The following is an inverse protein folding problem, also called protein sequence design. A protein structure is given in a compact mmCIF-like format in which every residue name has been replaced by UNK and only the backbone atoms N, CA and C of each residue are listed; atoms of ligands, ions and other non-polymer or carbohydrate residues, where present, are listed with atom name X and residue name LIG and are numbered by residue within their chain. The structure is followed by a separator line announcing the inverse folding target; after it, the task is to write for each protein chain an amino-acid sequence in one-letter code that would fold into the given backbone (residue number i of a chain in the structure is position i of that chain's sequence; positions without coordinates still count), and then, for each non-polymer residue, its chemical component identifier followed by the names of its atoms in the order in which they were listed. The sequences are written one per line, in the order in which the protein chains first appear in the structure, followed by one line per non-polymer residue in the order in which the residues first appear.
data_IF_366208956043
#
_entry.id   IF_366208956043
#
_cell.length_a   1.000
_cell.length_b   1.000
_cell.length_c   1.000
_cell.angle_alpha   90.00
_cell.angle_beta   90.00
_cell.angle_gamma   90.00
#
_symmetry.space_group_name_H-M   'P 1'
#
loop_
_entity.id
_entity.type
_entity.pdbx_description
1 polymer ?
#
# COMPACT_ATOMS: atom_id res chain seq x y z
N UNK A 1 -10.93 3.33 14.07
CA UNK A 1 -11.66 2.79 15.31
C UNK A 1 -12.15 3.30 16.83
N UNK A 2 -11.20 4.57 16.67
CA UNK A 2 -11.33 5.19 18.20
C UNK A 2 -12.98 6.74 17.98
N UNK A 3 -12.96 6.47 16.66
CA UNK A 3 -14.37 8.01 16.45
C UNK A 3 -15.57 6.76 16.90
N UNK A 4 -15.94 5.23 15.93
CA UNK A 4 -16.79 4.83 15.95
C UNK A 4 -17.46 4.12 17.92
N UNK A 5 -16.24 4.16 18.42
CA UNK A 5 -16.31 3.88 19.90
C UNK A 5 -17.07 5.28 20.41
N UNK A 6 -16.25 6.15 20.28
CA UNK A 6 -16.53 7.83 21.18
C UNK A 6 -18.33 7.57 20.40
N UNK A 7 -19.07 7.62 19.13
CA UNK A 7 -19.96 7.77 19.14
C UNK A 7 -20.72 7.03 19.39
N UNK A 8 -20.64 5.63 19.58
CA UNK A 8 -21.26 4.66 20.32
C UNK A 8 -21.31 5.11 21.79
N UNK A 9 -20.14 5.29 22.33
CA UNK A 9 -20.42 5.62 23.80
C UNK A 9 -21.32 7.13 23.84
N UNK A 10 -21.42 8.06 22.84
CA UNK A 10 -22.09 8.93 23.02
C UNK A 10 -23.32 8.94 22.90
N UNK A 11 -23.88 7.85 21.78
CA UNK A 11 -25.63 7.53 21.34
C UNK A 11 -25.73 6.91 22.68
N UNK A 12 -25.11 5.76 23.26
CA UNK A 12 -25.39 5.32 24.89
C UNK A 12 -25.74 6.15 25.56
N UNK A 13 -24.69 6.94 26.19
CA UNK A 13 -24.77 7.86 27.00
C UNK A 13 -26.06 8.96 26.83
N UNK A 14 -26.03 9.60 25.67
CA UNK A 14 -27.36 10.18 25.48
C UNK A 14 -28.67 9.74 25.62
N UNK A 15 -29.11 8.59 24.87
CA UNK A 15 -30.40 7.64 25.06
C UNK A 15 -30.20 7.43 26.82
N UNK A 16 -29.80 7.06 27.55
CA UNK A 16 -29.37 6.66 29.10
C UNK A 16 -30.02 8.27 29.23
N UNK A 17 -29.49 9.52 29.30
CA UNK A 17 -30.09 10.64 29.90
C UNK A 17 -31.12 10.90 29.43
N UNK A 18 -31.15 10.85 28.05
CA UNK A 18 -32.93 11.27 27.88
C UNK A 18 -34.02 10.00 28.16
N UNK A 19 -33.71 8.87 27.82
CA UNK A 19 -34.50 7.86 28.56
C UNK A 19 -35.32 8.03 30.22
N UNK A 20 -34.30 8.90 31.04
CA UNK A 20 -33.90 9.49 32.53
C UNK A 20 -34.53 10.27 33.13
N UNK A 21 -35.02 11.56 32.45
CA UNK A 21 -34.40 12.77 32.20
C UNK A 21 -35.78 13.22 33.24
N UNK A 22 -37.08 12.39 32.91
CA UNK A 22 -38.33 12.30 33.71
C UNK A 22 -37.83 12.12 35.16
N UNK A 23 -37.02 10.97 35.66
CA UNK A 23 -36.18 10.59 36.93
C UNK A 23 -35.12 11.87 37.78
N UNK A 24 -35.01 12.55 36.97
CA UNK A 24 -33.64 13.19 37.04
C UNK A 24 -34.34 14.65 37.38
N UNK A 25 -35.44 15.41 36.88
CA UNK A 25 -36.38 16.27 37.26
C UNK A 25 -37.77 16.57 37.00
N UNK A 26 -38.19 16.46 38.16
CA UNK A 26 -39.80 17.09 38.07
C UNK A 26 -39.98 18.89 37.57
N UNK A 27 -40.29 19.78 37.03
CA UNK A 27 -41.50 19.21 35.92
C UNK A 27 -41.43 19.09 34.70
N UNK A 28 -40.56 18.14 34.22
CA UNK A 28 -40.33 18.46 32.46
C UNK A 28 -40.52 16.93 32.16
N UNK A 29 -42.08 17.02 31.92
CA UNK A 29 -42.92 16.05 31.67
C UNK A 29 -42.75 15.72 29.60
N UNK A 30 -42.11 15.01 29.00
CA UNK A 30 -42.35 14.72 27.81
C UNK A 30 -43.23 13.86 27.05
N UNK A 31 -43.82 14.01 26.11
CA UNK A 31 -44.79 13.08 25.97
C UNK A 31 -44.33 11.78 24.97
N UNK A 32 -45.06 11.35 26.26
CA UNK A 32 -44.54 9.71 26.15
C UNK A 32 -43.91 9.19 24.64
N UNK A 33 -45.10 9.45 23.68
CA UNK A 33 -44.43 9.44 22.07
C UNK A 33 -43.26 9.60 21.75
N UNK A 34 -42.42 10.58 22.60
CA UNK A 34 -41.37 11.31 21.51
C UNK A 34 -40.44 10.42 22.10
N UNK A 35 -40.63 9.70 23.01
CA UNK A 35 -39.60 8.56 23.19
C UNK A 35 -39.67 7.24 22.46
N UNK A 36 -41.03 7.00 22.14
CA UNK A 36 -41.20 5.60 21.13
C UNK A 36 -40.66 6.49 19.72
N UNK A 37 -40.55 7.60 19.07
CA UNK A 37 -40.80 8.42 17.86
C UNK A 37 -39.06 8.33 17.99
N UNK A 38 -37.79 8.49 19.10
CA UNK A 38 -36.84 8.75 19.02
C UNK A 38 -36.19 7.44 19.11
N UNK A 39 -36.86 6.53 19.93
CA UNK A 39 -36.04 5.15 19.89
C UNK A 39 -36.40 4.53 18.11
N UNK A 40 -37.49 4.75 17.87
CA UNK A 40 -38.07 4.01 16.38
C UNK A 40 -37.17 4.80 15.16
N UNK A 41 -37.09 6.16 15.91
CA UNK A 41 -36.19 6.51 14.73
C UNK A 41 -34.50 6.20 14.64
N UNK A 42 -33.81 6.55 15.88
CA UNK A 42 -32.60 6.01 16.19
C UNK A 42 -32.53 4.73 14.98
N UNK A 43 -33.52 3.67 15.56
CA UNK A 43 -33.47 2.21 15.09
C UNK A 43 -33.63 2.14 14.09
N UNK A 44 -34.61 3.18 13.09
CA UNK A 44 -34.63 3.01 11.49
C UNK A 44 -33.29 3.65 10.80
N UNK A 45 -32.76 4.89 11.11
CA UNK A 45 -31.38 5.28 10.53
C UNK A 45 -30.28 4.42 10.77
N UNK A 46 -30.81 3.23 12.06
CA UNK A 46 -29.17 2.87 12.50
C UNK A 46 -29.51 0.85 11.27
N UNK A 47 -30.99 0.92 10.98
CA UNK A 47 -30.74 -0.44 10.61
C UNK A 47 -31.00 -0.43 8.90
N UNK A 48 -31.56 0.52 8.67
CA UNK A 48 -31.97 0.98 7.09
C UNK A 48 -30.49 2.12 6.72
N UNK A 49 -29.85 1.25 5.84
CA UNK A 49 -28.87 1.78 5.08
C UNK A 49 -28.99 3.37 4.02
N UNK A 50 -30.35 2.84 3.43
CA UNK A 50 -30.87 3.60 2.01
C UNK A 50 -31.02 4.86 3.02
N UNK A 51 -31.55 5.18 4.70
CA UNK A 51 -32.11 6.81 5.18
C UNK A 51 -30.33 7.09 5.18
N UNK A 52 -29.30 6.52 5.55
CA UNK A 52 -27.58 6.99 5.81
C UNK A 52 -27.38 7.99 4.57
N UNK A 53 -27.96 7.28 3.40
CA UNK A 53 -27.64 7.61 2.12
C UNK A 53 -28.45 9.20 1.55
N UNK A 54 -29.40 9.25 2.48
CA UNK A 54 -30.19 10.61 2.22
C UNK A 54 -29.52 11.90 2.67
N UNK A 55 -30.05 12.98 2.66
CA UNK A 55 -29.48 14.29 3.09
C UNK A 55 -30.47 14.22 4.44
N UNK A 56 -29.36 14.60 5.36
CA UNK A 56 -29.24 14.62 6.77
C UNK A 56 -30.39 15.66 7.27
N UNK A 57 -30.64 16.66 6.65
CA UNK A 57 -31.67 18.33 6.18
C UNK A 57 -32.80 17.41 5.84
N UNK A 58 -33.36 16.12 5.28
CA UNK A 58 -34.31 16.19 4.63
C UNK A 58 -34.97 14.85 5.41
N UNK A 59 -34.51 14.44 6.19
CA UNK A 59 -34.19 13.30 6.90
C UNK A 59 -34.88 13.84 8.57
N UNK A 60 -34.26 15.14 8.73
CA UNK A 60 -34.42 15.74 10.28
C UNK A 60 -35.97 16.74 9.50
N UNK A 61 -36.03 17.25 8.17
CA UNK A 61 -37.23 17.84 8.27
C UNK A 61 -38.43 17.10 8.52
N UNK A 62 -38.56 15.36 7.52
CA UNK A 62 -39.32 14.57 7.62
C UNK A 62 -39.76 14.31 9.02
N UNK A 63 -39.06 14.01 10.00
CA UNK A 63 -38.91 13.34 10.98
C UNK A 63 -39.67 14.54 12.33
N UNK A 64 -39.31 15.81 11.85
CA UNK A 64 -39.42 16.95 12.59
C UNK A 64 -40.88 17.57 12.38
N UNK A 65 -41.55 17.21 10.69
CA UNK A 65 -42.39 17.85 10.29
C UNK A 65 -43.76 16.39 11.02
N UNK A 66 -43.08 15.34 11.45
CA UNK A 66 -43.90 13.88 11.65
C UNK A 66 -44.34 13.93 12.95
N UNK A 67 -43.05 14.14 14.04
CA UNK A 67 -43.20 14.86 15.28
C UNK A 67 -44.14 16.14 15.89
N UNK A 68 -44.20 17.12 14.87
CA UNK A 68 -45.30 18.30 14.89
C UNK A 68 -46.70 17.87 14.50
N UNK A 69 -46.87 17.01 13.44
CA UNK A 69 -48.25 16.45 12.93
C UNK A 69 -48.33 15.35 14.31
N UNK A 70 -47.79 14.71 14.35
CA UNK A 70 -48.83 13.30 15.62
C UNK A 70 -48.84 14.49 16.83
N UNK A 71 -48.02 15.60 17.48
CA UNK A 71 -48.31 16.19 18.30
C UNK A 71 -49.91 17.13 18.42
N UNK A 72 -49.97 17.83 16.79
CA UNK A 72 -51.21 18.40 16.96
C UNK A 72 -52.59 17.04 16.76
N UNK A 73 -52.31 16.13 16.24
CA UNK A 73 -52.94 15.03 15.87
C UNK A 73 -53.73 14.83 17.35
N UNK A 74 -53.03 14.09 18.48
CA UNK A 74 -53.09 14.00 19.62
C UNK A 74 -54.10 15.33 20.82
N UNK A 75 -53.69 16.59 20.04
CA UNK A 75 -54.29 17.66 20.48
C UNK A 75 -53.27 18.27 21.76
N UNK A 76 -52.23 17.86 21.47
CA UNK A 76 -50.99 18.56 22.70
C UNK A 76 -50.65 20.02 22.44
N UNK A 77 -51.07 21.12 23.29
CA UNK A 77 -50.59 22.41 23.10
C UNK A 77 -48.79 22.77 22.50
N UNK A 78 -49.05 23.20 21.47
CA UNK A 78 -47.73 23.75 20.81
C UNK A 78 -47.50 25.24 21.10
N UNK A 79 -48.17 25.82 21.39
CA UNK A 79 -47.94 27.34 21.73
C UNK A 79 -48.11 27.90 22.67
N UNK A 80 -47.69 28.66 23.38
CA UNK A 80 -47.86 29.35 24.75
C UNK A 80 -46.91 28.76 25.89
N UNK A 81 -47.35 28.56 27.35
CA UNK A 81 -46.67 27.95 28.50
C UNK A 81 -46.02 26.54 27.69
N UNK A 82 -46.20 25.48 26.74
CA UNK A 82 -45.77 24.17 26.56
C UNK A 82 -44.46 24.62 25.48
N UNK A 83 -44.57 25.69 24.86
CA UNK A 83 -43.45 26.02 23.77
C UNK A 83 -41.74 25.79 24.17
N UNK A 84 -41.22 25.64 25.45
CA UNK A 84 -40.27 25.05 25.95
C UNK A 84 -40.01 23.66 26.04
N UNK A 85 -41.42 23.24 26.45
CA UNK A 85 -41.32 21.27 26.35
C UNK A 85 -41.39 20.88 24.95
N UNK A 86 -41.58 21.82 24.27
CA UNK A 86 -42.31 21.67 22.44
C UNK A 86 -40.61 21.65 21.89
N UNK A 87 -40.15 22.82 22.10
CA UNK A 87 -38.49 22.85 21.83
C UNK A 87 -37.68 22.01 22.16
N UNK A 88 -37.71 21.46 23.79
CA UNK A 88 -36.92 20.14 24.00
C UNK A 88 -36.98 18.94 23.34
N UNK A 89 -38.66 18.71 23.14
CA UNK A 89 -38.78 17.46 22.39
C UNK A 89 -38.37 17.50 21.01
N UNK A 90 -38.17 18.40 20.37
CA UNK A 90 -37.73 18.62 18.99
C UNK A 90 -36.12 18.21 18.84
N UNK A 91 -35.39 19.45 19.73
CA UNK A 91 -34.27 19.34 20.29
C UNK A 91 -33.42 17.59 20.51
N UNK A 92 -34.08 16.70 21.37
CA UNK A 92 -34.05 15.70 21.97
C UNK A 92 -34.39 14.82 20.54
N UNK A 93 -34.94 14.67 19.57
CA UNK A 93 -35.40 13.85 18.57
C UNK A 93 -34.17 14.04 17.77
N UNK A 94 -34.24 15.77 17.08
CA UNK A 94 -32.91 16.17 16.05
C UNK A 94 -31.48 15.65 16.96
N UNK A 95 -31.04 15.36 18.09
CA UNK A 95 -29.67 15.07 18.81
C UNK A 95 -29.67 13.77 18.53
N UNK A 96 -30.65 12.50 19.02
CA UNK A 96 -30.95 11.10 18.51
C UNK A 96 -30.49 11.11 17.22
N UNK A 97 -31.32 11.43 16.56
CA UNK A 97 -31.21 11.32 14.90
C UNK A 97 -29.81 11.89 14.42
N UNK A 98 -28.92 12.45 15.15
CA UNK A 98 -27.77 13.00 14.54
C UNK A 98 -27.00 11.94 14.98
N UNK A 99 -26.91 11.46 16.00
CA UNK A 99 -26.07 10.90 16.73
C UNK A 99 -26.25 9.38 16.47
N UNK A 100 -27.16 9.02 15.78
CA UNK A 100 -27.52 8.17 14.79
C UNK A 100 -26.85 7.82 13.70
N UNK A 101 -27.58 8.83 12.93
CA UNK A 101 -26.62 9.19 11.66
C UNK A 101 -25.23 8.97 11.69
N UNK A 102 -24.03 9.76 12.34
CA UNK A 102 -22.78 9.77 12.62
C UNK A 102 -22.67 7.87 13.51
N UNK A 103 -23.57 7.36 14.00
CA UNK A 103 -23.10 5.91 14.47
C UNK A 103 -22.92 5.25 13.41
N UNK A 104 -23.88 5.16 12.44
CA UNK A 104 -24.66 4.48 11.67
C UNK A 104 -23.69 4.54 10.58
N UNK A 105 -23.10 6.04 9.68
CA UNK A 105 -22.04 6.06 9.00
C UNK A 105 -20.52 5.48 9.19
N UNK A 106 -20.49 5.44 10.27
CA UNK A 106 -18.95 4.77 10.96
C UNK A 106 -19.25 3.54 10.85
N UNK A 107 -20.34 2.54 11.32
CA UNK A 107 -20.45 1.45 10.79
C UNK A 107 -20.51 1.09 9.52
N UNK A 108 -21.16 1.93 8.38
CA UNK A 108 -21.21 1.50 7.16
C UNK A 108 -19.81 1.70 6.84
N UNK A 109 -18.77 2.48 6.92
CA UNK A 109 -17.43 2.64 6.66
C UNK A 109 -17.13 0.76 7.30
N UNK A 110 -17.21 0.65 8.53
CA UNK A 110 -16.42 -0.50 8.80
C UNK A 110 -16.67 -1.79 8.09
N UNK A 111 -18.17 -1.77 8.03
CA UNK A 111 -18.87 -2.65 7.15
C UNK A 111 -17.91 -2.88 5.72
N UNK A 112 -17.78 -1.53 4.68
CA UNK A 112 -17.11 -2.13 3.95
C UNK A 112 -15.70 -2.31 3.61
N UNK A 113 -14.88 -1.85 4.54
CA UNK A 113 -13.99 -2.20 5.27
C UNK A 113 -13.19 -3.71 5.44
N UNK A 114 -14.32 -4.09 6.08
CA UNK A 114 -14.08 -5.69 6.03
C UNK A 114 -14.73 -6.36 5.17
N UNK A 115 -15.89 -6.14 4.19
CA UNK A 115 -16.08 -6.67 3.01
C UNK A 115 -14.98 -6.54 1.64
N UNK A 116 -14.64 -5.09 2.29
CA UNK A 116 -13.30 -5.14 1.07
C UNK A 116 -11.97 -5.86 1.36
N UNK A 117 -11.90 -6.35 2.76
CA UNK A 117 -10.99 -7.11 3.33
C UNK A 117 -11.24 -8.70 2.76
N UNK A 118 -12.51 -9.08 3.06
CA UNK A 118 -13.10 -10.12 2.88
C UNK A 118 -13.27 -10.34 1.22
N UNK A 119 -13.20 -9.52 0.66
CA UNK A 119 -13.43 -10.04 -1.34
C UNK A 119 -11.88 -9.78 -1.63
N UNK A 120 -10.79 -9.87 -0.62
CA UNK A 120 -9.27 -10.10 -0.68
C UNK A 120 -9.15 -11.21 -0.62
N UNK A 121 -9.51 -11.99 0.69
CA UNK A 121 -9.64 -12.86 0.90
C UNK A 121 -10.15 -14.03 0.38
N UNK A 122 -11.35 -13.90 -0.53
CA UNK A 122 -11.94 -14.85 -1.45
C UNK A 122 -11.66 -14.24 -2.77
N UNK A 123 -10.97 -13.18 -2.92
CA UNK A 123 -9.95 -13.62 -4.20
C UNK A 123 -9.42 -14.88 -5.20
N UNK A 124 -9.68 -15.73 -4.61
CA UNK A 124 -10.13 -17.15 -5.09
C UNK A 124 -11.25 -17.75 -6.15
N UNK A 125 -11.51 -17.07 -5.94
CA UNK A 125 -13.14 -17.03 -7.04
C UNK A 125 -12.23 -17.38 -8.82
N UNK A 126 -11.39 -17.27 -9.19
CA UNK A 126 -11.21 -18.10 -10.36
C UNK A 126 -11.02 -19.63 -10.17
N UNK A 127 -12.29 -20.60 -10.37
CA UNK A 127 -11.72 -21.85 -10.87
C UNK A 127 -10.25 -21.88 -10.79
N UNK A 128 -9.49 -22.93 -10.33
CA UNK A 128 -8.10 -23.45 -10.64
C UNK A 128 -8.21 -23.86 -12.56
N UNK A 129 -7.34 -23.25 -13.44
CA UNK A 129 -6.93 -23.65 -14.45
C UNK A 129 -7.54 -24.95 -14.86
N UNK A 130 -6.86 -26.15 -14.09
CA UNK A 130 -7.38 -27.46 -14.25
C UNK A 130 -8.61 -28.12 -14.33
N UNK A 131 -9.54 -26.87 -13.38
CA UNK A 131 -10.78 -27.64 -13.34
C UNK A 131 -11.75 -26.86 -14.68
N UNK A 132 -11.37 -25.54 -15.28
CA UNK A 132 -12.04 -24.87 -15.97
C UNK A 132 -11.81 -25.36 -17.74
N UNK A 133 -10.15 -26.32 -17.60
CA UNK A 133 -9.94 -26.55 -18.97
C UNK A 133 -10.94 -27.61 -19.62
N UNK A 134 -11.45 -28.37 -19.14
CA UNK A 134 -12.20 -29.17 -19.82
C UNK A 134 -13.43 -28.97 -20.34
N UNK A 135 -13.97 -28.16 -19.75
CA UNK A 135 -15.26 -26.94 -20.34
C UNK A 135 -14.45 -26.02 -21.66
N UNK A 136 -13.44 -25.27 -21.62
CA UNK A 136 -12.65 -24.79 -22.70
C UNK A 136 -12.80 -25.74 -23.62
N UNK A 137 -11.77 -26.84 -24.03
CA UNK A 137 -12.08 -27.58 -24.71
C UNK A 137 -13.35 -28.43 -25.61
N UNK A 138 -14.19 -28.50 -24.86
CA UNK A 138 -15.26 -28.77 -24.95
C UNK A 138 -15.78 -27.61 -25.76
N UNK A 139 -16.01 -26.69 -25.63
CA UNK A 139 -15.84 -25.12 -26.46
C UNK A 139 -15.81 -25.27 -28.30
N UNK A 140 -13.55 -25.50 -27.52
CA UNK A 140 -12.97 -25.12 -28.83
C UNK A 140 -13.65 -26.62 -29.86
N UNK A 141 -14.25 -27.95 -29.17
CA UNK A 141 -14.27 -28.59 -29.90
C UNK A 141 -16.18 -28.53 -30.48
N UNK A 142 -16.73 -27.70 -30.25
CA UNK A 142 -18.10 -27.20 -30.45
C UNK A 142 -17.67 -26.26 -31.52
N UNK A 143 -16.72 -25.26 -31.43
CA UNK A 143 -16.87 -24.28 -32.40
C UNK A 143 -16.14 -24.67 -33.57
N UNK A 144 -15.14 -25.90 -33.50
CA UNK A 144 -14.87 -26.22 -34.44
C UNK A 144 -15.99 -27.19 -35.61
N UNK A 145 -16.59 -27.88 -34.99
CA UNK A 145 -17.68 -28.39 -35.08
C UNK A 145 -18.85 -28.19 -35.82
N UNK A 146 -19.07 -26.80 -35.95
CA UNK A 146 -20.38 -25.75 -35.98
C UNK A 146 -19.31 -24.97 -36.68
N UNK A 147 -18.28 -24.79 -37.32
CA UNK A 147 -17.35 -23.79 -37.77
C UNK A 147 -18.09 -22.39 -37.29
N UNK A 148 -17.87 -22.33 -36.51
CA UNK A 148 -18.20 -20.62 -35.15
C UNK A 148 -17.03 -20.19 -34.63
N UNK A 149 -16.81 -18.97 -34.78
CA UNK A 149 -16.16 -17.82 -34.59
C UNK A 149 -15.37 -18.12 -32.77
N UNK A 150 -14.46 -18.08 -32.22
CA UNK A 150 -13.87 -18.42 -31.31
C UNK A 150 -12.75 -17.69 -30.84
N UNK A 151 -12.89 -16.71 -29.77
CA UNK A 151 -12.11 -15.83 -28.77
C UNK A 151 -11.45 -16.36 -27.88
N UNK A 152 -10.14 -16.37 -27.50
CA UNK A 152 -9.32 -16.74 -25.75
C UNK A 152 -8.73 -15.19 -25.63
N UNK A 153 -8.79 -14.96 -24.79
CA UNK A 153 -8.02 -13.79 -23.94
C UNK A 153 -7.48 -14.40 -22.91
N UNK A 154 -6.05 -13.90 -23.00
CA UNK A 154 -5.10 -13.83 -21.69
C UNK A 154 -5.08 -12.62 -21.16
N UNK A 155 -5.68 -12.18 -20.12
CA UNK A 155 -5.63 -10.98 -19.16
C UNK A 155 -4.28 -11.10 -17.87
N UNK A 156 -3.47 -10.80 -18.00
CA UNK A 156 -2.21 -10.85 -17.06
C UNK A 156 -1.84 -9.09 -16.63
N UNK A 157 -2.09 -8.98 -15.18
CA UNK A 157 -0.63 -7.63 -14.66
C UNK A 157 0.27 -7.78 -15.39
N UNK A 158 0.70 -6.63 -16.21
CA UNK A 158 2.26 -6.17 -16.81
C UNK A 158 2.88 -6.04 -15.36
N UNK A 159 4.03 -6.37 -14.85
CA UNK A 159 4.75 -6.54 -14.05
C UNK A 159 4.72 -4.75 -13.44
N UNK A 160 5.07 -3.81 -14.27
CA UNK A 160 4.86 -2.59 -14.32
C UNK A 160 3.39 -1.85 -13.20
N UNK A 161 2.63 -2.47 -14.06
CA UNK A 161 1.06 -1.92 -13.78
C UNK A 161 0.90 -2.51 -11.93
N UNK A 162 1.41 -3.50 -12.09
CA UNK A 162 1.40 -4.50 -10.57
C UNK A 162 2.43 -3.77 -9.36
N UNK A 163 3.37 -3.48 -9.94
CA UNK A 163 4.72 -2.64 -9.28
C UNK A 163 3.93 -1.29 -8.65
N UNK A 164 3.23 -0.56 -9.70
CA UNK A 164 2.80 1.11 -9.69
C UNK A 164 1.66 0.88 -8.36
N UNK A 165 0.66 -0.44 -8.80
CA UNK A 165 -0.42 -0.39 -7.49
C UNK A 165 -0.02 -0.43 -6.19
N UNK A 166 1.15 -1.89 -6.45
CA UNK A 166 2.41 -2.86 -5.32
C UNK A 166 2.36 -1.02 -4.18
N UNK A 167 3.19 -0.68 -5.05
CA UNK A 167 4.01 0.36 -4.67
C UNK A 167 3.85 1.59 -3.88
N UNK A 168 2.25 2.03 -4.60
CA UNK A 168 1.69 3.25 -3.68
C UNK A 168 1.21 3.06 -2.67
N UNK A 169 1.10 1.61 -2.24
CA UNK A 169 0.50 0.90 -0.86
C UNK A 169 1.35 0.82 -0.19
N UNK A 170 2.57 0.24 -0.55
CA UNK A 170 3.97 -0.46 -0.28
C UNK A 170 4.74 0.93 0.46
N UNK A 171 4.58 1.95 -0.08
CA UNK A 171 5.16 3.09 0.31
C UNK A 171 4.60 3.80 1.48
N UNK A 172 3.99 3.88 1.87
CA UNK A 172 3.10 4.05 2.81
C UNK A 172 3.47 3.24 4.08
N UNK A 173 3.23 2.05 4.13
CA UNK A 173 3.29 1.10 5.05
C UNK A 173 4.90 0.84 5.23
N UNK A 174 5.43 0.31 4.66
CA UNK A 174 6.37 -0.56 4.48
C UNK A 174 7.93 -0.21 4.46
N UNK A 175 8.28 1.33 4.77
CA UNK A 175 9.70 1.65 4.42
C UNK A 175 10.46 1.66 5.77
N UNK A 176 9.59 1.79 7.15
CA UNK A 176 9.93 1.89 8.19
C UNK A 176 10.52 0.34 8.98
N UNK A 177 9.74 -0.43 8.75
CA UNK A 177 9.50 -1.51 9.39
C UNK A 177 10.53 -2.62 9.15
N UNK A 178 10.49 -3.38 7.82
CA UNK A 178 10.94 -4.38 6.83
C UNK A 178 12.57 -4.27 7.09
N UNK A 179 12.82 -3.22 6.90
CA UNK A 179 13.92 -2.79 6.19
C UNK A 179 14.72 -3.12 7.84
N UNK A 180 14.77 -2.80 9.44
CA UNK A 180 15.12 -3.30 10.22
C UNK A 180 15.00 -4.45 10.71
N UNK A 181 13.92 -5.33 10.40
CA UNK A 181 13.91 -6.49 10.33
C UNK A 181 14.53 -7.66 9.45
N UNK A 182 14.53 -7.16 8.22
CA UNK A 182 15.81 -7.72 7.89
C UNK A 182 17.20 -7.99 7.98
N UNK A 183 17.71 -6.73 8.29
CA UNK A 183 19.05 -6.34 9.27
C UNK A 183 19.44 -6.97 10.27
N UNK A 184 18.31 -7.15 10.96
CA UNK A 184 18.66 -7.77 12.37
C UNK A 184 18.55 -9.18 12.57
N UNK A 185 17.81 -9.81 11.15
CA UNK A 185 17.96 -11.32 11.03
C UNK A 185 19.26 -11.86 10.13
N UNK A 186 19.71 -11.01 9.55
CA UNK A 186 21.09 -11.25 8.78
C UNK A 186 22.25 -10.75 9.68
N UNK A 187 22.28 -9.86 10.70
CA UNK A 187 22.93 -10.07 11.98
C UNK A 187 23.20 -11.38 12.46
N UNK A 188 21.65 -12.18 12.96
CA UNK A 188 21.52 -13.58 13.67
C UNK A 188 22.45 -14.65 13.16
N UNK A 189 21.94 -14.79 11.61
CA UNK A 189 22.64 -15.61 10.64
C UNK A 189 24.46 -15.28 10.42
N UNK A 190 24.97 -14.09 10.23
CA UNK A 190 26.11 -14.03 10.27
C UNK A 190 26.74 -14.29 11.86
N UNK A 191 26.26 -13.61 12.87
CA UNK A 191 26.69 -13.84 13.81
C UNK A 191 26.95 -15.74 14.54
N UNK A 192 25.72 -16.60 13.97
CA UNK A 192 25.81 -17.71 14.66
C UNK A 192 26.81 -18.66 13.48
N UNK A 193 27.23 -18.26 12.29
CA UNK A 193 28.41 -18.49 11.71
C UNK A 193 29.81 -18.37 11.76
N UNK A 194 30.11 -17.84 12.30
CA UNK A 194 31.61 -17.06 12.75
C UNK A 194 31.82 -17.39 13.72
N UNK A 195 33.37 -17.78 14.03
CA UNK A 195 33.78 -18.15 15.42
C UNK A 195 34.09 -17.15 16.34
N UNK A 196 34.21 -17.12 17.34
CA UNK A 196 33.98 -16.22 19.02
C UNK A 196 35.35 -15.51 18.58
N UNK A 197 36.01 -15.30 18.70
CA UNK A 197 36.92 -14.47 17.99
C UNK A 197 36.59 -13.46 16.78
N UNK A 198 35.87 -13.94 15.89
CA UNK A 198 35.31 -12.79 14.83
C UNK A 198 34.81 -11.32 15.37
N UNK A 199 35.11 -10.16 14.78
CA UNK A 199 34.70 -9.08 15.15
C UNK A 199 33.48 -8.69 13.78
N UNK A 200 32.73 -8.66 14.47
CA UNK A 200 31.04 -8.14 13.40
C UNK A 200 30.91 -6.53 13.62
N UNK A 201 30.57 -5.63 12.75
CA UNK A 201 29.93 -4.60 12.85
C UNK A 201 29.14 -4.03 11.51
N UNK A 202 28.17 -3.18 11.94
CA UNK A 202 27.90 -2.94 11.22
C UNK A 202 27.67 -1.29 11.07
N UNK A 203 28.04 -0.74 10.02
CA UNK A 203 28.22 0.48 9.06
C UNK A 203 27.51 0.98 7.42
N UNK A 204 27.33 2.12 7.25
CA UNK A 204 26.37 2.39 6.10
C UNK A 204 25.70 1.44 5.25
N UNK A 205 25.24 0.78 5.99
CA UNK A 205 24.14 -0.22 5.58
C UNK A 205 24.93 -1.57 4.87
N UNK A 206 26.12 -1.90 5.44
CA UNK A 206 26.89 -3.29 5.04
C UNK A 206 27.24 -3.74 6.54
N UNK A 207 27.28 -5.08 6.73
CA UNK A 207 28.20 -5.67 7.14
C UNK A 207 29.67 -5.88 7.21
N UNK A 208 30.62 -5.60 7.97
CA UNK A 208 32.17 -5.36 7.92
C UNK A 208 32.71 -6.13 9.26
N UNK A 209 33.24 -7.31 8.62
CA UNK A 209 33.69 -8.46 9.17
C UNK A 209 34.82 -8.39 9.75
N UNK A 210 36.31 -8.59 10.40
CA UNK A 210 37.76 -9.04 11.44
C UNK A 210 37.42 -10.38 11.17
N UNK A 211 38.32 -11.24 10.54
CA UNK A 211 38.52 -12.42 10.70
C UNK A 211 40.40 -12.68 11.21
N UNK A 212 40.40 -12.68 12.74
CA UNK A 212 42.19 -12.87 12.66
C UNK A 212 42.52 -13.96 12.55
N UNK A 213 43.75 -14.01 12.05
CA UNK A 213 44.99 -15.15 11.73
C UNK A 213 44.36 -15.58 10.60
N UNK A 214 43.59 -15.08 9.73
CA UNK A 214 42.81 -15.75 8.97
C UNK A 214 43.45 -15.69 7.24
N UNK A 215 44.03 -16.33 6.49
CA UNK A 215 44.18 -16.20 5.29
C UNK A 215 43.74 -15.62 4.45
N UNK A 216 43.64 -15.57 2.78
CA UNK A 216 42.73 -15.33 2.08
C UNK A 216 41.88 -16.41 1.36
N UNK A 217 42.18 -17.58 1.38
CA UNK A 217 41.78 -18.77 0.87
C UNK A 217 40.40 -18.89 2.34
N UNK A 218 41.13 -19.44 3.21
CA UNK A 218 40.46 -19.33 4.55
C UNK A 218 38.95 -18.78 4.85
N UNK A 219 39.38 -17.04 4.07
CA UNK A 219 38.26 -15.96 4.29
C UNK A 219 37.39 -16.13 2.97
N UNK A 220 37.74 -16.63 2.01
CA UNK A 220 36.69 -17.35 0.73
C UNK A 220 35.96 -18.10 1.14
N UNK A 221 36.74 -19.18 1.72
CA UNK A 221 35.79 -19.91 2.10
C UNK A 221 34.31 -19.82 3.65
N UNK A 222 34.87 -19.05 4.12
CA UNK A 222 34.04 -18.75 5.19
C UNK A 222 32.70 -17.39 4.67
N UNK A 223 33.05 -16.75 3.70
CA UNK A 223 32.07 -16.02 2.63
C UNK A 223 31.37 -17.38 1.96
N UNK A 224 31.90 -17.89 1.40
CA UNK A 224 30.70 -18.34 0.53
C UNK A 224 29.99 -19.70 1.15
N UNK A 225 30.59 -19.86 2.68
CA UNK A 225 29.44 -20.44 3.49
C UNK A 225 28.31 -19.58 3.92
N UNK A 226 28.47 -18.54 4.45
CA UNK A 226 27.54 -17.43 4.91
C UNK A 226 26.69 -16.74 3.80
N UNK A 227 27.53 -16.80 2.47
CA UNK A 227 26.32 -16.90 1.36
C UNK A 227 25.54 -17.53 0.89
N UNK A 228 26.19 -18.76 1.34
CA UNK A 228 25.11 -19.88 1.39
C UNK A 228 23.92 -19.91 2.35
N UNK A 229 24.24 -19.88 3.49
CA UNK A 229 23.61 -19.84 4.88
C UNK A 229 22.48 -18.92 4.98
N UNK A 230 22.78 -17.29 4.65
CA UNK A 230 21.71 -16.13 4.43
C UNK A 230 20.90 -16.57 3.48
N UNK A 231 21.31 -17.52 2.09
CA UNK A 231 20.45 -17.48 0.92
C UNK A 231 19.69 -18.75 1.26
N UNK A 232 19.91 -19.54 2.18
CA UNK A 232 18.89 -20.54 2.60
C UNK A 232 17.78 -20.29 3.91
N UNK A 233 18.65 -19.04 4.52
CA UNK A 233 17.65 -19.02 5.66
C UNK A 233 16.79 -18.06 5.50
N UNK A 234 17.20 -16.65 4.63
CA UNK A 234 16.57 -15.52 4.02
C UNK A 234 16.31 -15.17 2.84
N UNK A 235 16.77 -16.06 1.84
CA UNK A 235 16.38 -16.04 0.57
C UNK A 235 16.92 -14.93 -0.12
N UNK A 236 18.05 -14.47 0.31
CA UNK A 236 18.81 -13.14 0.02
C UNK A 236 20.56 -13.13 -0.42
N UNK A 237 20.77 -12.77 -1.48
CA UNK A 237 21.85 -12.60 -2.19
C UNK A 237 22.49 -11.60 -1.44
N UNK A 238 23.97 -12.91 -0.57
CA UNK A 238 24.79 -11.60 -0.12
C UNK A 238 25.58 -11.31 -1.35
N UNK A 239 26.68 -10.23 -0.96
CA UNK A 239 27.82 -9.86 -1.77
C UNK A 239 28.68 -9.73 -0.48
N UNK A 240 30.11 -10.44 -0.71
CA UNK A 240 31.29 -10.36 0.05
C UNK A 240 32.44 -9.79 -0.67
N UNK A 241 32.90 -8.77 0.19
CA UNK A 241 34.54 -8.55 -0.38
C UNK A 241 35.39 -8.86 0.19
N UNK A 242 36.49 -8.87 -0.11
CA UNK A 242 37.56 -9.47 0.89
C UNK A 242 39.06 -8.83 0.45
N UNK A 243 39.64 -8.22 1.89
CA UNK A 243 40.50 -8.35 1.78
C UNK A 243 41.97 -8.34 2.57
N UNK A 244 43.20 -9.03 2.11
CA UNK A 244 43.80 -9.76 3.16
C UNK A 244 45.09 -8.85 3.70
N UNK A 245 45.64 -8.65 4.90
CA UNK A 245 46.95 -8.37 5.11
C UNK A 245 47.90 -9.50 5.47
N UNK A 246 49.05 -9.66 4.93
CA UNK A 246 49.65 -8.00 4.33
C UNK A 246 49.88 -8.11 2.86
N UNK A 247 49.66 -9.26 1.85
CA UNK A 247 50.10 -9.07 1.01
C UNK A 247 49.11 -8.53 0.01
N UNK A 248 47.94 -7.53 0.93
CA UNK A 248 47.49 -6.68 -0.21
C UNK A 248 48.16 -5.21 0.24
N UNK A 249 47.36 -5.18 1.13
CA UNK A 249 47.47 -3.92 2.11
C UNK A 249 47.52 -3.63 3.57
N UNK A 250 48.45 -2.75 3.56
CA UNK A 250 49.41 -2.90 5.26
C UNK A 250 48.07 -1.94 6.40
N UNK A 251 47.61 -0.84 6.00
CA UNK A 251 46.92 -0.42 6.43
C UNK A 251 45.10 -0.72 6.97
N UNK A 252 44.67 -0.37 7.96
CA UNK A 252 42.71 -1.00 8.28
C UNK A 252 42.12 0.15 7.40
N UNK A 253 42.62 1.27 6.85
CA UNK A 253 41.70 1.93 6.12
C UNK A 253 41.73 1.51 4.70
N UNK A 254 42.85 1.48 4.14
CA UNK A 254 43.20 0.71 3.16
C UNK A 254 43.03 -0.72 2.85
N UNK A 255 42.73 -1.83 3.87
CA UNK A 255 42.37 -3.35 3.75
C UNK A 255 40.21 -2.94 3.39
N UNK A 256 39.96 -1.72 4.35
CA UNK A 256 38.51 -1.79 4.18
C UNK A 256 38.28 -1.24 2.57
N UNK A 257 39.12 0.02 2.36
CA UNK A 257 38.41 0.26 1.12
C UNK A 257 38.22 -0.64 -0.02
N UNK A 258 39.38 -1.49 0.00
CA UNK A 258 39.36 -2.56 -1.31
C UNK A 258 38.86 -3.33 -1.00
N UNK A 259 38.56 -3.90 0.09
CA UNK A 259 37.16 -4.70 0.42
C UNK A 259 35.90 -4.18 -0.21
N UNK A 260 35.25 -2.85 0.56
CA UNK A 260 34.01 -2.53 -0.27
C UNK A 260 34.43 -1.94 -2.05
N UNK A 261 35.83 -1.63 -2.60
CA UNK A 261 35.81 -1.48 -3.91
C UNK A 261 35.51 -3.56 -4.74
N UNK A 262 36.03 -3.71 -4.00
CA UNK A 262 35.44 -5.82 -4.13
C UNK A 262 34.14 -6.08 -4.28
N UNK A 263 33.10 -5.15 -2.77
CA UNK A 263 32.09 -5.23 -3.42
C UNK A 263 31.14 -4.81 -4.19
N UNK A 264 31.69 -3.50 -5.11
CA UNK A 264 31.18 -2.72 -5.81
C UNK A 264 31.32 -3.28 -7.47
N UNK A 265 32.07 -4.34 -7.82
CA UNK A 265 32.43 -5.22 -8.84
C UNK A 265 31.58 -6.05 -9.03
N UNK A 266 31.13 -6.41 -10.19
CA UNK A 266 30.25 -7.81 -10.82
C UNK A 266 31.40 -8.74 -10.86
N UNK A 267 31.76 -10.21 -10.62
CA UNK A 267 32.15 -11.08 -11.09
C UNK A 267 31.33 -11.54 -12.06
N UNK A 268 32.29 -11.35 -13.45
CA UNK A 268 31.65 -11.56 -14.90
C UNK A 268 32.74 -13.16 -14.98
N UNK A 269 32.44 -14.50 -14.87
CA UNK A 269 33.38 -15.35 -15.34
C UNK A 269 33.79 -15.33 -16.88
N UNK A 270 34.92 -15.36 -16.88
CA UNK A 270 35.90 -15.67 -18.07
C UNK A 270 36.62 -17.40 -17.42
N UNK A 271 34.98 -18.05 -18.58
CA UNK A 271 35.59 -19.28 -18.69
C UNK A 271 37.05 -19.82 -19.55
N UNK A 272 38.08 -20.73 -19.50
CA UNK A 272 39.27 -20.63 -19.68
C UNK A 272 39.66 -20.61 -21.39
N UNK A 273 40.38 -19.66 -22.12
CA UNK A 273 41.26 -19.84 -23.17
C UNK A 273 41.25 -18.55 -23.48
N UNK A 274 42.02 -17.79 -23.20
CA UNK A 274 43.29 -16.96 -23.85
C UNK A 274 44.17 -16.08 -22.82
N UNK A 275 44.73 -16.70 -21.52
CA UNK A 275 46.10 -15.76 -21.48
C UNK A 275 47.01 -15.43 -22.35
N UNK A 276 46.83 -14.14 -22.78
CA UNK A 276 48.05 -12.94 -23.57
C UNK A 276 47.96 -11.88 -23.77
N UNK A 277 46.75 -11.10 -23.36
CA UNK A 277 46.90 -9.66 -23.41
C UNK A 277 46.04 -9.13 -22.11
N UNK A 278 47.01 -8.94 -21.17
CA UNK A 278 47.82 -7.37 -20.70
C UNK A 278 48.18 -7.67 -19.63
N UNK A 279 49.99 -7.62 -19.80
CA UNK A 279 50.79 -7.04 -18.95
C UNK A 279 52.03 -6.52 -19.95
N UNK A 280 52.62 -5.47 -19.71
CA UNK A 280 53.97 -5.07 -20.18
C UNK A 280 53.53 -3.06 -20.13
N UNK A 281 54.34 -2.67 -18.83
CA UNK A 281 54.66 -1.21 -19.03
C UNK A 281 55.65 -1.09 -20.25
N UNK A 282 56.49 0.14 -21.08
CA UNK A 282 57.49 0.70 -20.27
C UNK A 282 57.69 2.04 -20.96
N UNK A 283 57.98 3.28 -20.30
CA UNK A 283 59.37 4.01 -20.58
C UNK A 283 59.23 5.03 -21.75
N UNK A 284 59.02 6.28 -21.66
CA UNK A 284 60.38 7.40 -21.90
C UNK A 284 60.51 7.64 -23.81
N UNK A 285 60.21 8.96 -23.60
CA UNK A 285 60.87 10.17 -24.44
C UNK A 285 60.64 10.48 -26.20
N UNK A 286 60.54 11.49 -25.93
CA UNK A 286 60.87 12.96 -27.04
C UNK A 286 61.70 12.57 -28.76
N UNK A 287 60.73 12.72 -29.75
CA UNK A 287 61.16 14.10 -30.42
C UNK A 287 60.11 14.60 -31.27
N UNK A 288 60.04 15.94 -31.65
CA UNK A 288 58.73 16.48 -32.34
C UNK A 288 59.03 16.04 -33.89
N UNK A 289 58.87 17.23 -35.04
CA UNK A 289 57.69 17.05 -35.14
C UNK A 289 57.46 17.24 -37.01
N UNK A 290 56.38 16.85 -37.47
CA UNK A 290 55.42 17.43 -38.81
C UNK A 290 54.54 17.13 -38.82
N UNK A 291 53.72 18.48 -39.03
CA UNK A 291 53.07 19.14 -40.14
C UNK A 291 52.16 18.59 -41.07
N UNK A 292 51.39 19.40 -41.62
CA UNK A 292 50.17 18.90 -42.61
C UNK A 292 48.69 17.76 -41.95
N UNK A 293 47.83 17.99 -42.34
CA UNK A 293 46.90 19.37 -43.20
C UNK A 293 45.13 18.47 -42.99
N UNK A 294 44.50 19.53 -43.90
CA UNK A 294 43.05 19.31 -44.35
C UNK A 294 42.24 18.74 -42.78
N UNK A 295 41.27 20.03 -42.47
CA UNK A 295 40.35 20.64 -43.27
C UNK A 295 38.74 19.69 -43.79
N UNK A 296 37.54 19.37 -43.24
CA UNK A 296 36.72 20.56 -43.68
C UNK A 296 35.25 19.65 -42.98
N UNK A 297 34.87 20.81 -42.29
CA UNK A 297 33.19 20.85 -42.41
C UNK A 297 32.62 21.47 -44.08
N UNK A 298 31.38 21.65 -43.90
CA UNK A 298 30.40 22.24 -43.04
C UNK A 298 28.90 21.07 -43.61
N UNK A 299 27.54 21.98 -42.73
CA UNK A 299 26.47 22.15 -43.59
C UNK A 299 25.82 21.52 -44.09
N UNK A 300 24.43 20.87 -43.58
CA UNK A 300 23.17 22.24 -44.34
C UNK A 300 22.16 21.11 -43.79
N UNK A 301 20.82 22.75 -43.19
CA UNK A 301 19.33 22.60 -42.59
C UNK A 301 18.41 21.38 -44.01
N UNK A 302 17.40 21.74 -42.81
CA UNK A 302 16.22 21.44 -43.55
C UNK A 302 14.91 21.31 -42.82
N UNK A 303 14.07 22.56 -42.64
CA UNK A 303 12.99 22.82 -42.49
C UNK A 303 12.22 22.58 -42.96
N UNK A 304 10.64 22.80 -42.70
CA UNK A 304 9.30 22.89 -43.05
C UNK A 304 8.37 22.01 -42.04
N UNK A 305 7.24 22.90 -41.51
CA UNK A 305 5.91 24.05 -41.97
C UNK A 305 4.53 23.27 -43.14
N UNK A 306 3.66 22.86 -42.28
CA UNK A 306 2.29 23.56 -43.08
C UNK A 306 1.51 22.92 -41.84
N UNK A 307 0.39 23.20 -41.35
CA UNK A 307 -0.55 23.92 -41.32
C UNK A 307 -1.78 22.14 -41.51
N UNK A 308 -2.81 23.24 -40.22
CA UNK A 308 -4.24 23.73 -40.65
C UNK A 308 -5.53 23.27 -41.28
N UNK A 309 -6.11 22.14 -40.67
CA UNK A 309 -7.88 22.59 -40.90
C UNK A 309 -8.78 21.59 -40.85
N UNK A 310 -9.51 22.45 -39.98
CA UNK A 310 -10.72 21.75 -39.23
C UNK A 310 -11.69 21.59 -40.63
N UNK A 311 -12.38 20.58 -40.20
CA UNK A 311 -13.80 20.22 -41.21
C UNK A 311 -15.01 19.77 -40.14
N UNK A 312 -16.00 20.77 -39.94
CA UNK A 312 -17.52 20.64 -39.65
C UNK A 312 -18.41 20.38 -40.65
N UNK A 313 -18.90 18.94 -40.42
CA UNK A 313 -20.59 18.81 -40.74
C UNK A 313 -21.30 18.00 -41.37
N UNK A 314 -22.99 17.79 -40.40
CA UNK A 314 -23.91 17.47 -41.05
C UNK A 314 -24.23 15.95 -42.00
N UNK A 315 -25.04 15.23 -41.33
CA UNK A 315 -26.01 14.86 -41.68
C UNK A 315 -26.88 15.31 -43.25
N UNK A 316 -27.24 14.55 -43.97
CA UNK A 316 -28.69 13.82 -43.50
C UNK A 316 -28.71 12.17 -43.72
N UNK A 317 -29.27 11.42 -43.73
CA UNK A 317 -30.58 11.20 -43.73
C UNK A 317 -31.28 10.18 -42.69
#
# INVERSE_FOLDING_TARGET
MTRLRLYCAALIAWLFVFFNVERLHAPINLASFVYVMAAVSALAVILVPYLQKQSLVGLLAVLLSATLGLKWLWGYPLFGTSLPITVTELGAVTLTVLLAYQFGSALQEFREAVAALQRLLWADRSAPFETGQADMFREVRRARLYQRPLSLMAIQMTEESEKIAVNRLLEEMQRKTFHHYTMARMADVISAQLDQCAIVTFRDNQFVTLLPETGAQQASEVAHQLESAVRETLGLKLRVGISTFPDEEITFVDLLRKAESALATPTIPCNGEDRRACRGDDAQADNGPLEFENARSPSNNGKEKHTERAVTARVPE
#
